data_IF_406047138310
#
_entry.id   IF_406047138310
#
_cell.length_a   1.000
_cell.length_b   1.000
_cell.length_c   1.000
_cell.angle_alpha   90.00
_cell.angle_beta   90.00
_cell.angle_gamma   90.00
#
_symmetry.space_group_name_H-M   'P 1'
#
loop_
_entity.id
_entity.type
_entity.pdbx_description
1 polymer ?
#
# COMPACT_ATOMS: atom_id res chain seq x y z
N UNK A 1 7.15 0.79 -6.30
CA UNK A 1 8.18 1.46 -5.56
C UNK A 1 8.61 3.22 -5.45
N UNK A 2 7.63 3.83 -6.59
CA UNK A 2 8.08 5.58 -6.15
C UNK A 2 6.89 6.06 -5.30
N UNK A 3 5.68 4.92 -5.17
CA UNK A 3 4.70 5.52 -4.48
C UNK A 3 5.27 5.58 -2.88
N UNK A 4 6.22 4.38 -2.92
CA UNK A 4 6.36 4.20 -1.17
C UNK A 4 7.66 5.15 -0.79
N UNK A 5 8.56 4.89 -1.84
CA UNK A 5 9.56 6.43 -1.65
C UNK A 5 8.82 7.71 -1.58
N UNK A 6 8.01 8.21 -2.20
CA UNK A 6 7.03 9.81 -2.15
C UNK A 6 6.09 9.80 -0.46
N UNK A 7 5.75 8.31 -0.09
CA UNK A 7 4.92 8.20 1.09
C UNK A 7 6.02 8.49 2.22
N UNK A 8 7.46 7.83 2.45
CA UNK A 8 7.95 8.19 3.49
C UNK A 8 8.93 9.12 3.23
N UNK A 9 9.17 9.98 2.03
CA UNK A 9 9.54 11.58 2.08
C UNK A 9 8.78 12.30 2.94
N UNK A 10 7.35 11.78 3.08
CA UNK A 10 6.14 13.13 3.49
C UNK A 10 5.95 12.19 4.95
N UNK A 11 6.42 11.60 5.71
CA UNK A 11 6.86 10.59 6.85
C UNK A 11 5.40 10.03 6.88
N UNK A 12 5.04 9.23 5.76
CA UNK A 12 3.70 8.74 6.32
C UNK A 12 4.53 6.60 6.33
N UNK A 13 3.89 6.27 7.81
CA UNK A 13 4.44 4.35 7.86
C UNK A 13 3.82 3.60 6.99
N UNK A 14 4.78 3.48 5.71
CA UNK A 14 4.34 2.43 4.96
C UNK A 14 4.61 1.65 5.19
N UNK A 15 3.31 0.32 5.63
CA UNK A 15 3.46 -1.21 6.29
C UNK A 15 3.42 -2.41 5.35
N UNK A 16 2.88 -2.19 4.04
CA UNK A 16 2.95 -2.93 3.42
C UNK A 16 3.15 -2.89 1.59
N UNK A 17 3.22 -3.75 0.90
CA UNK A 17 3.57 -3.72 -0.20
C UNK A 17 3.72 -4.94 -0.33
N UNK A 18 2.52 -4.93 -2.31
CA UNK A 18 2.74 -6.22 -2.91
C UNK A 18 3.34 -6.62 -4.41
N UNK A 19 3.18 -7.81 -4.98
CA UNK A 19 3.39 -7.79 -6.08
C UNK A 19 2.20 -9.10 -6.78
N UNK A 20 2.54 -9.73 -7.93
CA UNK A 20 1.41 -10.42 -8.69
C UNK A 20 1.04 -12.09 -7.68
N UNK A 21 1.83 -12.04 -6.82
CA UNK A 21 1.83 -13.38 -6.01
C UNK A 21 1.00 -12.80 -5.02
N UNK A 22 2.14 -12.28 -3.96
CA UNK A 22 1.58 -11.97 -2.58
C UNK A 22 1.83 -10.67 -2.25
N UNK A 23 1.66 -10.38 -0.55
CA UNK A 23 2.53 -9.30 -0.06
C UNK A 23 3.25 -9.61 0.99
N UNK A 24 3.77 -8.46 1.28
CA UNK A 24 5.00 -8.06 2.39
C UNK A 24 4.11 -7.15 3.53
N UNK A 25 4.03 -7.39 4.86
CA UNK A 25 4.04 -6.77 6.07
C UNK A 25 5.15 -6.28 6.97
N UNK A 26 5.15 -5.28 7.08
CA UNK A 26 6.44 -4.52 7.95
C UNK A 26 6.01 -3.45 8.73
N UNK A 27 5.52 -4.12 9.91
CA UNK A 27 5.13 -3.36 10.87
C UNK A 27 5.89 -1.54 11.39
N UNK A 28 7.27 -2.04 11.29
CA UNK A 28 8.14 -0.98 11.82
C UNK A 28 8.11 0.02 10.65
N UNK A 29 7.48 -0.09 9.33
CA UNK A 29 7.91 0.07 7.93
C UNK A 29 8.81 0.01 7.19
N UNK A 30 9.01 1.14 6.23
CA UNK A 30 9.97 0.61 5.32
C UNK A 30 10.82 1.90 5.07
N UNK A 31 12.03 1.88 5.10
CA UNK A 31 12.76 2.91 5.18
C UNK A 31 13.31 3.46 3.70
N UNK A 32 14.52 3.84 3.96
CA UNK A 32 15.54 3.54 2.58
C UNK A 32 16.51 2.74 2.04
N UNK A 33 16.87 2.29 3.29
CA UNK A 33 17.37 0.59 3.19
C UNK A 33 16.87 -0.61 2.55
N UNK A 34 15.49 -0.50 3.38
CA UNK A 34 14.68 -1.81 2.85
C UNK A 34 13.98 -1.43 1.67
N UNK A 35 13.56 0.32 1.19
CA UNK A 35 13.11 -0.25 -0.22
C UNK A 35 14.31 -0.26 -1.29
N UNK A 36 15.81 -0.20 -0.59
CA UNK A 36 16.56 -0.41 -1.48
C UNK A 36 16.71 -1.79 -2.14
N UNK A 37 16.79 -2.27 -0.62
CA UNK A 37 16.82 -4.27 -0.67
C UNK A 37 15.81 -4.96 -1.25
N UNK A 38 14.24 -3.94 -0.83
CA UNK A 38 13.03 -4.66 -2.38
C UNK A 38 13.22 -4.24 -3.67
N UNK A 39 14.18 -3.26 -4.16
CA UNK A 39 14.50 -3.00 -4.97
C UNK A 39 15.54 -4.08 -5.84
N UNK A 40 16.48 -4.59 -4.88
CA UNK A 40 17.34 -5.23 -5.87
C UNK A 40 17.10 -6.64 -5.74
N UNK A 41 15.93 -7.61 -4.50
CA UNK A 41 15.18 -8.12 -4.81
C UNK A 41 14.44 -8.17 -6.67
N UNK A 42 13.33 -7.10 -6.86
CA UNK A 42 12.70 -7.02 -7.48
C UNK A 42 13.47 -7.24 -9.25
N UNK A 43 14.63 -6.54 -8.91
CA UNK A 43 16.12 -6.56 -10.00
C UNK A 43 16.21 -7.59 -10.35
N UNK A 44 16.42 -8.90 -9.56
CA UNK A 44 16.69 -9.88 -9.45
C UNK A 44 16.18 -11.08 -9.92
N UNK A 45 14.60 -10.17 -9.97
CA UNK A 45 13.25 -10.90 -10.09
C UNK A 45 12.92 -12.09 -8.99
N UNK A 46 13.61 -12.17 -7.96
CA UNK A 46 13.30 -12.32 -6.52
C UNK A 46 11.80 -12.56 -6.17
N UNK A 47 11.59 -13.70 -5.33
CA UNK A 47 10.11 -13.16 -4.31
C UNK A 47 10.48 -12.37 -3.42
N UNK A 48 9.28 -11.27 -2.99
CA UNK A 48 9.46 -10.42 -1.85
C UNK A 48 9.38 -11.65 -0.93
N UNK A 49 9.00 -12.91 -0.58
CA UNK A 49 9.70 -13.77 0.27
C UNK A 49 10.83 -13.55 1.25
N UNK A 50 12.12 -13.61 0.10
CA UNK A 50 13.43 -13.39 0.10
C UNK A 50 13.27 -12.18 1.35
N UNK A 51 12.50 -11.27 0.89
CA UNK A 51 12.40 -10.24 2.02
C UNK A 51 12.64 -10.69 3.37
N UNK A 52 11.39 -11.35 4.00
CA UNK A 52 11.27 -11.80 5.17
C UNK A 52 12.88 -12.43 5.41
N UNK A 53 13.70 -12.71 4.60
CA UNK A 53 14.78 -13.51 5.32
C UNK A 53 15.71 -12.97 6.05
N UNK A 54 15.81 -11.59 5.49
CA UNK A 54 16.97 -10.44 5.88
C UNK A 54 16.08 -9.69 7.15
N UNK A 55 14.98 -9.52 7.01
CA UNK A 55 14.23 -8.32 7.68
C UNK A 55 12.94 -9.16 8.56
N UNK A 56 13.55 -10.69 9.90
CA UNK A 56 12.91 -11.44 10.23
C UNK A 56 11.22 -10.87 11.21
N UNK A 57 11.46 -9.40 11.47
CA UNK A 57 9.98 -8.64 11.68
C UNK A 57 9.24 -8.85 10.69
N UNK A 58 9.03 -9.01 9.86
CA UNK A 58 8.45 -8.72 8.64
C UNK A 58 7.64 -10.28 8.39
N UNK A 59 6.33 -9.94 7.92
CA UNK A 59 5.60 -11.39 7.18
C UNK A 59 5.37 -11.20 5.62
N UNK A 60 5.44 -12.39 5.30
CA UNK A 60 5.21 -12.14 4.00
C UNK A 60 3.67 -13.19 3.58
N UNK A 61 2.69 -12.76 3.15
CA UNK A 61 1.40 -13.76 2.46
C UNK A 61 1.30 -14.00 1.40
N UNK A 62 1.44 -15.76 1.05
CA UNK A 62 1.28 -16.34 -0.07
C UNK A 62 0.04 -15.77 -0.26
N UNK A 63 0.00 -15.20 -1.84
CA UNK A 63 -1.65 -15.82 -2.77
C UNK A 63 -2.47 -14.41 -2.12
N UNK A 64 -2.10 -13.53 -1.41
CA UNK A 64 -2.77 -12.85 -0.87
C UNK A 64 -3.21 -11.32 -0.87
N UNK A 65 -3.88 -10.63 -0.83
CA UNK A 65 -3.77 -9.15 -1.01
C UNK A 65 -3.82 -8.36 0.63
N UNK A 66 -3.14 -7.18 0.72
CA UNK A 66 -2.98 -6.57 2.16
C UNK A 66 -4.32 -5.99 2.40
N UNK A 67 -5.34 -6.04 1.89
CA UNK A 67 -6.96 -5.26 1.90
C UNK A 67 -7.44 -5.68 3.45
N UNK A 68 -7.08 -6.40 4.02
CA UNK A 68 -7.53 -6.61 5.76
C UNK A 68 -5.98 -6.38 6.43
N UNK A 69 -5.02 -5.56 6.04
CA UNK A 69 -4.36 -5.22 6.87
C UNK A 69 -4.46 -3.71 7.68
N UNK A 70 -4.77 -3.15 8.79
CA UNK A 70 -5.67 -2.42 9.43
C UNK A 70 -4.38 -1.10 8.95
N UNK A 71 -5.07 -0.33 8.17
CA UNK A 71 -4.14 1.21 7.87
C UNK A 71 -4.98 2.53 7.57
N UNK A 72 -4.56 3.68 8.04
CA UNK A 72 -5.55 4.90 7.90
C UNK A 72 -5.59 4.92 5.93
N UNK A 73 -4.94 4.75 5.04
CA UNK A 73 -4.44 4.86 3.59
C UNK A 73 -3.97 3.73 3.17
N UNK A 74 -4.75 2.98 1.91
CA UNK A 74 -4.14 2.08 0.98
C UNK A 74 -4.28 2.86 0.00
N UNK A 75 -3.30 2.45 -1.18
CA UNK A 75 -2.91 2.33 -2.38
C UNK A 75 -2.91 1.48 -3.70
N UNK A 76 -3.56 1.33 -4.66
CA UNK A 76 -4.09 1.01 -5.62
C UNK A 76 -3.34 1.21 -6.91
N UNK A 77 -2.63 0.59 -7.61
CA UNK A 77 -2.73 0.89 -9.18
C UNK A 77 -2.33 2.30 -9.24
N UNK A 78 -1.54 3.20 -8.40
CA UNK A 78 -0.86 4.25 -8.52
C UNK A 78 -2.21 5.42 -8.67
N UNK A 79 -3.00 5.05 -9.05
CA UNK A 79 -4.20 6.19 -9.14
C UNK A 79 -5.23 6.20 -7.76
N UNK A 80 -5.72 5.32 -7.09
CA UNK A 80 -6.35 5.05 -5.91
C UNK A 80 -6.12 5.18 -4.90
N UNK A 81 -6.39 5.52 -4.09
CA UNK A 81 -6.16 6.02 -2.57
C UNK A 81 -7.65 5.32 -1.98
N UNK A 82 -7.10 4.66 -0.78
CA UNK A 82 -8.36 4.04 -0.19
C UNK A 82 -8.25 4.44 1.55
N UNK A 83 -9.39 4.72 1.93
CA UNK A 83 -9.75 5.43 3.13
C UNK A 83 -9.66 4.26 4.23
N UNK A 84 -8.95 3.60 5.06
CA UNK A 84 -9.21 2.57 5.69
C UNK A 84 -9.84 2.97 7.30
N UNK A 85 -9.64 4.31 7.54
CA UNK A 85 -10.33 4.73 8.66
C UNK A 85 -11.97 5.85 8.47
N UNK A 86 -12.50 6.20 9.03
CA UNK A 86 -13.77 7.03 8.89
C UNK A 86 -13.18 8.51 8.98
N UNK A 87 -12.72 9.21 7.49
CA UNK A 87 -12.03 10.44 7.26
C UNK A 87 -10.64 10.59 7.59
N UNK A 88 -9.94 10.08 7.25
CA UNK A 88 -8.43 10.16 7.62
C UNK A 88 -8.11 11.69 7.32
N UNK A 89 -8.61 12.14 5.90
CA UNK A 89 -8.13 13.34 5.71
C UNK A 89 -8.90 14.88 5.50
N UNK A 90 -8.38 15.95 5.20
CA UNK A 90 -8.66 17.21 5.98
C UNK A 90 -9.83 17.35 4.25
N UNK A 91 -10.64 18.10 3.96
CA UNK A 91 -11.11 18.69 2.90
C UNK A 91 -10.11 19.09 1.73
N UNK A 92 -8.45 19.88 2.24
CA UNK A 92 -7.91 20.09 2.01
C UNK A 92 -7.08 19.06 1.08
N UNK A 93 -6.45 17.94 1.82
CA UNK A 93 -6.13 16.87 1.91
C UNK A 93 -6.64 16.21 0.62
N UNK A 94 -7.87 15.70 0.80
CA UNK A 94 -8.89 15.51 -0.48
C UNK A 94 -8.84 16.41 -1.52
N UNK A 95 -8.87 17.14 -1.57
CA UNK A 95 -8.56 17.76 -2.58
C UNK A 95 -7.20 18.08 -3.47
N UNK A 96 -6.20 18.27 -2.89
CA UNK A 96 -4.93 17.81 -2.74
C UNK A 96 -4.72 16.42 -4.42
N UNK A 97 -5.07 15.33 -3.59
CA UNK A 97 -5.21 13.72 -3.98
C UNK A 97 -6.03 14.18 -5.07
N UNK A 98 -7.57 14.55 -5.33
CA UNK A 98 -8.19 14.97 -6.44
C UNK A 98 -7.29 15.46 -7.62
N UNK A 99 -6.70 16.87 -7.51
CA UNK A 99 -5.64 17.52 -7.97
C UNK A 99 -4.70 16.49 -8.92
N UNK A 100 -4.38 15.51 -8.01
CA UNK A 100 -3.37 14.53 -8.45
C UNK A 100 -3.77 13.55 -9.32
N UNK A 101 -5.07 13.76 -9.22
CA UNK A 101 -6.18 12.51 -10.29
C UNK A 101 -6.00 11.09 -9.39
N UNK A 102 -6.02 11.41 -8.06
CA UNK A 102 -6.27 10.09 -7.16
C UNK A 102 -7.61 9.84 -7.09
N UNK A 103 -8.46 9.04 -7.42
CA UNK A 103 -9.50 8.28 -7.13
C UNK A 103 -9.15 8.32 -5.54
N UNK A 104 -10.15 8.65 -5.24
CA UNK A 104 -10.35 8.11 -3.42
C UNK A 104 -11.42 7.18 -3.44
N UNK A 105 -11.15 6.00 -2.85
CA UNK A 105 -12.02 5.13 -2.27
C UNK A 105 -12.63 5.61 -0.56
N UNK A 106 -13.88 6.04 -0.77
CA UNK A 106 -14.27 6.30 0.89
C UNK A 106 -14.20 5.32 1.74
N UNK A 107 -13.78 5.34 3.31
CA UNK A 107 -14.11 4.52 4.19
C UNK A 107 -15.03 2.83 4.63
N UNK A 108 -16.51 3.88 3.90
CA UNK A 108 -17.39 2.74 3.71
C UNK A 108 -16.94 1.74 2.61
N UNK A 109 -16.37 2.01 1.61
CA UNK A 109 -16.05 1.17 0.31
C UNK A 109 -14.71 0.20 1.02
N UNK A 110 -13.82 0.40 1.97
CA UNK A 110 -12.64 0.13 2.11
C UNK A 110 -12.41 -1.32 2.97
N UNK A 111 -13.76 -2.21 2.87
CA UNK A 111 -14.49 -3.32 3.90
C UNK A 111 -13.98 -4.29 3.21
N UNK A 112 -13.42 -5.32 3.34
CA UNK A 112 -13.69 -6.78 2.17
C UNK A 112 -14.26 -7.19 1.40
N UNK A 113 -15.77 -6.50 1.55
CA UNK A 113 -16.31 -7.04 -0.07
C UNK A 113 -16.49 -5.52 -0.80
N UNK A 114 -16.39 -4.12 0.18
CA UNK A 114 -17.08 -3.09 -0.30
C UNK A 114 -15.72 -2.26 -1.60
N UNK A 115 -14.66 -2.86 -1.34
CA UNK A 115 -13.57 -2.50 -2.01
C UNK A 115 -13.16 -3.29 -3.49
N UNK A 116 -14.15 -4.05 -3.62
CA UNK A 116 -14.54 -5.27 -4.62
C UNK A 116 -15.48 -4.32 -5.96
N UNK A 117 -16.32 -4.21 -4.95
CA UNK A 117 -17.56 -3.44 -5.92
C UNK A 117 -17.14 -2.10 -6.10
N UNK A 118 -16.48 -1.28 -4.92
CA UNK A 118 -16.49 0.02 -5.96
C UNK A 118 -15.35 -0.08 -7.12
N UNK A 119 -14.24 -0.63 -7.05
CA UNK A 119 -13.44 -0.95 -8.19
C UNK A 119 -14.53 -1.64 -9.22
N UNK A 120 -15.21 -2.39 -9.14
CA UNK A 120 -15.78 -2.88 -10.16
C UNK A 120 -16.53 -1.78 -11.17
N UNK A 121 -17.29 -0.84 -10.27
CA UNK A 121 -18.34 0.18 -10.82
C UNK A 121 -17.54 1.45 -11.29
N UNK A 122 -15.85 0.99 -11.45
CA UNK A 122 -14.87 2.04 -11.73
C UNK A 122 -14.76 2.37 -13.34
N UNK A 123 -15.24 1.08 -13.99
CA UNK A 123 -15.24 0.75 -15.46
C UNK A 123 -16.40 0.85 -16.21
#
# INVERSE_FOLDING_TARGET
>A
MHVLQKLIAYGALSISVSDSIGYLVNEDGFDYMKISFLRGIKAQQRSLRDYSKTYARSRYYDEAKPWNERCDVAFAGCRILVEGSNMPFTPEGVQILRKASVLIAPSMAAGAGGMRLWLENLN
#
